data_IF_102869324611
#
_entry.id   IF_102869324611
#
_cell.length_a   1.000
_cell.length_b   1.000
_cell.length_c   1.000
_cell.angle_alpha   90.00
_cell.angle_beta   90.00
_cell.angle_gamma   90.00
#
_symmetry.space_group_name_H-M   'P 1'
#
loop_
_entity.id
_entity.type
_entity.pdbx_description
1 polymer ?
#
# COMPACT_ATOMS: atom_id res chain seq x y z
N UNK A 1 5.73 6.73 21.18
CA UNK A 1 6.92 6.75 20.01
C UNK A 1 5.44 6.62 18.64
N UNK A 2 4.62 7.60 18.49
CA UNK A 2 4.55 8.83 18.43
C UNK A 2 4.79 9.05 16.83
N UNK A 3 4.64 9.14 15.86
CA UNK A 3 3.46 9.79 14.68
C UNK A 3 2.40 9.23 14.23
N UNK A 4 1.22 9.66 14.66
CA UNK A 4 -0.09 9.66 13.90
C UNK A 4 -0.52 11.36 13.05
N UNK A 5 0.20 11.36 12.11
CA UNK A 5 -1.17 11.71 11.26
C UNK A 5 -0.97 11.54 9.73
N UNK A 6 -0.77 10.06 9.26
CA UNK A 6 -0.63 9.63 8.08
C UNK A 6 -1.71 8.69 7.70
N UNK A 7 -3.05 8.53 8.65
CA UNK A 7 -4.19 7.62 8.14
C UNK A 7 -4.86 8.08 7.29
N UNK A 8 -5.07 9.51 6.55
CA UNK A 8 -5.77 10.16 5.69
C UNK A 8 -5.43 10.33 4.39
N UNK A 9 -3.86 10.47 4.19
CA UNK A 9 -3.12 10.76 2.81
C UNK A 9 -2.61 9.40 2.13
N UNK A 10 -1.81 8.65 3.25
CA UNK A 10 -1.88 7.38 3.07
C UNK A 10 -2.51 6.08 1.98
N UNK A 11 -3.59 6.40 3.25
CA UNK A 11 -5.22 5.29 2.72
C UNK A 11 -5.93 6.02 1.34
N UNK A 12 -5.76 7.26 1.39
CA UNK A 12 -6.19 8.38 0.24
C UNK A 12 -5.49 7.92 -1.19
N UNK A 13 -4.00 7.35 -1.24
CA UNK A 13 -3.50 6.97 -2.27
C UNK A 13 -3.55 5.59 -2.93
N UNK A 14 -3.62 4.87 -1.56
CA UNK A 14 -3.51 3.79 -1.75
C UNK A 14 -5.21 3.32 -2.51
N UNK A 15 -5.98 4.10 -1.98
CA UNK A 15 -7.85 3.92 -2.42
C UNK A 15 -7.54 4.19 -3.88
N UNK A 16 -6.65 6.00 -4.40
CA UNK A 16 -6.16 5.77 -5.42
C UNK A 16 -5.76 5.17 -6.13
N UNK A 17 -4.79 4.47 -6.34
CA UNK A 17 -4.07 3.35 -6.46
C UNK A 17 -4.84 1.94 -6.45
N UNK A 18 -6.02 1.31 -6.11
CA UNK A 18 -6.55 0.70 -5.79
C UNK A 18 -7.59 0.69 -6.94
N UNK A 19 -7.98 -0.38 -7.40
CA UNK A 19 -9.18 -0.77 -8.87
C UNK A 19 -9.67 -1.90 -8.44
N UNK A 20 -11.17 -1.26 -8.67
CA UNK A 20 -12.02 -2.59 -7.84
C UNK A 20 -11.81 -3.03 -6.91
N UNK A 21 -11.20 -2.52 -6.11
CA UNK A 21 -10.69 -3.26 -4.45
C UNK A 21 -9.83 -3.86 -4.33
N UNK A 22 -8.90 -3.78 -5.61
CA UNK A 22 -7.65 -4.93 -5.63
C UNK A 22 -6.30 -3.64 -5.71
N UNK A 23 -5.16 -3.79 -5.57
CA UNK A 23 -4.25 -2.82 -5.26
C UNK A 23 -2.85 -4.19 -5.51
N UNK A 24 -2.50 -3.63 -7.18
CA UNK A 24 -1.36 -3.77 -7.74
C UNK A 24 0.35 -3.91 -6.39
N UNK A 25 0.60 -4.94 -6.47
CA UNK A 25 2.07 -4.83 -5.21
C UNK A 25 3.34 -3.39 -6.37
N UNK A 26 3.46 -4.01 -7.47
CA UNK A 26 3.90 -2.99 -8.05
C UNK A 26 3.69 -1.36 -7.82
N UNK A 27 2.46 -0.82 -7.63
CA UNK A 27 1.99 0.12 -7.92
C UNK A 27 2.30 0.51 -6.12
N UNK A 28 1.75 -0.11 -5.09
CA UNK A 28 2.32 0.14 -3.67
C UNK A 28 3.96 0.45 -3.31
N UNK A 29 4.23 -0.44 -4.28
CA UNK A 29 5.98 -0.62 -3.84
C UNK A 29 6.65 0.97 -4.69
N UNK A 30 5.95 1.37 -5.49
CA UNK A 30 6.04 2.50 -6.47
C UNK A 30 5.78 3.86 -5.17
N UNK A 31 4.76 3.63 -4.38
CA UNK A 31 4.08 4.74 -3.63
C UNK A 31 5.24 4.79 -2.24
N UNK A 32 5.52 3.37 -1.83
CA UNK A 32 6.09 3.14 -0.87
C UNK A 32 7.32 4.08 -0.71
N UNK A 33 8.05 3.36 -2.18
CA UNK A 33 9.30 4.84 -2.42
C UNK A 33 9.24 5.94 -2.20
N UNK A 34 8.21 6.18 -2.78
CA UNK A 34 8.05 7.89 -3.04
C UNK A 34 7.36 8.66 -1.38
N UNK A 35 6.95 7.92 -0.89
CA UNK A 35 6.69 8.30 0.47
C UNK A 35 7.66 7.89 1.53
N UNK A 36 9.04 6.83 1.15
CA UNK A 36 9.50 6.99 1.63
C UNK A 36 9.34 5.69 3.41
N UNK A 37 8.27 5.67 3.00
CA UNK A 37 7.74 4.13 4.09
C UNK A 37 7.81 2.99 3.27
N UNK A 38 7.69 2.11 4.15
CA UNK A 38 8.30 0.52 3.83
C UNK A 38 6.81 -0.10 3.16
N UNK A 39 7.07 -0.78 2.30
CA UNK A 39 5.93 -1.66 1.29
C UNK A 39 5.44 -2.63 2.68
N UNK A 40 5.94 -3.00 3.71
CA UNK A 40 4.98 -3.66 4.42
C UNK A 40 3.99 -2.94 5.13
N UNK A 41 4.36 -1.67 5.46
CA UNK A 41 3.52 -1.11 6.31
C UNK A 41 2.35 -0.46 5.21
N UNK A 42 2.46 -0.27 3.80
CA UNK A 42 1.35 0.08 3.47
C UNK A 42 0.42 -1.28 2.88
N UNK A 43 1.08 -2.33 2.72
CA UNK A 43 0.80 -3.91 2.15
C UNK A 43 -0.01 -4.08 3.40
N UNK A 44 0.46 -3.78 4.75
CA UNK A 44 -0.84 -4.24 6.38
C UNK A 44 -1.83 -3.09 5.95
N UNK A 45 -1.70 -1.70 5.52
CA UNK A 45 -2.73 -0.75 5.26
C UNK A 45 -3.79 -0.99 4.59
N UNK A 46 -3.64 -1.70 3.40
CA UNK A 46 -4.05 -2.14 1.93
C UNK A 46 -5.10 -3.25 2.62
N UNK A 47 -4.02 -4.09 3.33
CA UNK A 47 -5.44 -5.18 4.02
C UNK A 47 -6.19 -4.93 5.03
N UNK A 48 -5.62 -4.15 5.85
CA UNK A 48 -6.58 -3.64 7.40
C UNK A 48 -8.11 -2.90 6.38
N UNK A 49 -7.22 -2.26 5.56
CA UNK A 49 -8.97 -1.54 4.49
C UNK A 49 -9.79 -2.71 3.66
N UNK A 50 -9.05 -3.87 3.49
CA UNK A 50 -9.44 -4.85 2.76
C UNK A 50 -9.56 -5.00 1.82
N UNK A 51 -8.77 -4.24 1.26
CA UNK A 51 -8.17 -4.17 -0.65
C UNK A 51 -7.32 -5.00 -0.37
N UNK A 52 -7.36 -6.30 -1.67
CA UNK A 52 -6.71 -7.44 -2.06
C UNK A 52 -5.47 -6.47 -2.84
N UNK A 53 -4.44 -7.39 -2.27
CA UNK A 53 -3.04 -7.30 -3.11
C UNK A 53 -3.22 -8.03 -4.29
N UNK A 54 -3.52 -7.85 -6.02
CA UNK A 54 -3.13 -8.85 -6.54
C UNK A 54 -2.40 -8.02 -7.85
N UNK A 55 -1.28 -9.30 -8.33
CA UNK A 55 -0.34 -9.39 -9.25
C UNK A 55 0.83 -8.64 -8.73
N UNK A 56 1.68 -9.61 -7.68
CA UNK A 56 2.52 -9.69 -7.52
C UNK A 56 3.73 -10.52 -8.48
N UNK A 57 3.49 -9.90 -9.61
CA UNK A 57 4.37 -10.53 -10.94
C UNK A 57 5.50 -10.36 -10.77
N UNK A 58 6.19 -10.04 -9.73
CA UNK A 58 7.70 -9.94 -9.52
C UNK A 58 8.38 -10.78 -8.20
N UNK A 59 7.77 -11.94 -7.62
CA UNK A 59 7.94 -12.76 -6.44
C UNK A 59 8.73 -11.95 -5.47
N UNK A 60 8.74 -10.80 -5.10
CA UNK A 60 8.65 -9.94 -3.89
C UNK A 60 8.44 -10.05 -2.75
N UNK A 61 8.29 -11.36 -2.59
CA UNK A 61 7.95 -12.06 -1.06
C UNK A 61 8.34 -13.32 -0.62
N UNK A 62 9.91 -13.46 -1.16
CA UNK A 62 10.93 -14.22 -0.51
C UNK A 62 11.87 -13.36 -0.34
#
# INVERSE_FOLDING_TARGET
MEDAPAGSTMAREIQALAREGKIACAALLQLAARLGVPPLVLGQLADELGLKISGCQLGCFR
#
